data_IF_585793473623
#
_entry.id   IF_585793473623
#
_cell.length_a   1.000
_cell.length_b   1.000
_cell.length_c   1.000
_cell.angle_alpha   90.00
_cell.angle_beta   90.00
_cell.angle_gamma   90.00
#
_symmetry.space_group_name_H-M   'P 1'
#
loop_
_entity.id
_entity.type
_entity.pdbx_description
1 polymer ?
#
# COMPACT_ATOMS: atom_id res chain seq x y z
N UNK A 1 28.24 -29.13 4.71
CA UNK A 1 28.53 -29.36 6.02
C UNK A 1 27.88 -28.43 7.33
N UNK A 2 26.39 -28.77 7.78
CA UNK A 2 25.33 -27.78 8.34
C UNK A 2 26.14 -28.11 9.84
N UNK A 3 26.94 -27.47 10.35
CA UNK A 3 27.03 -27.36 12.23
C UNK A 3 25.77 -27.08 12.88
N UNK A 4 25.49 -28.33 13.73
CA UNK A 4 23.97 -27.66 14.06
C UNK A 4 24.72 -26.82 15.11
N UNK A 5 25.07 -25.75 15.32
CA UNK A 5 24.81 -24.67 16.08
C UNK A 5 23.64 -24.74 17.01
N UNK A 6 23.85 -25.45 18.35
CA UNK A 6 23.11 -25.64 19.86
C UNK A 6 22.80 -24.01 19.84
N UNK A 7 21.75 -23.30 20.46
CA UNK A 7 21.50 -22.11 20.66
C UNK A 7 22.42 -21.97 22.15
N UNK A 8 22.79 -20.27 21.97
CA UNK A 8 23.79 -20.31 22.86
C UNK A 8 23.11 -20.16 24.44
N UNK A 9 22.01 -20.03 24.51
CA UNK A 9 21.16 -19.83 26.36
C UNK A 9 21.04 -21.30 26.42
N UNK A 10 20.96 -22.50 25.69
CA UNK A 10 21.17 -24.00 26.06
C UNK A 10 22.54 -24.05 26.33
N UNK A 11 23.60 -24.02 26.03
CA UNK A 11 24.98 -23.98 26.03
C UNK A 11 25.59 -23.48 26.98
N UNK A 12 25.08 -22.18 27.49
CA UNK A 12 25.59 -21.51 28.68
C UNK A 12 24.37 -21.25 29.93
N UNK A 13 23.51 -21.88 29.79
CA UNK A 13 22.38 -21.98 31.02
C UNK A 13 22.19 -20.29 31.51
N UNK A 14 21.63 -19.40 29.94
CA UNK A 14 20.79 -18.65 29.78
C UNK A 14 19.36 -18.81 29.84
N UNK A 15 18.74 -17.87 30.76
CA UNK A 15 17.19 -17.61 30.95
C UNK A 15 16.58 -17.69 29.67
N UNK A 16 15.75 -18.69 29.00
CA UNK A 16 14.98 -18.40 27.72
C UNK A 16 14.23 -17.05 27.87
N UNK A 17 14.68 -16.12 26.81
CA UNK A 17 14.21 -14.40 26.12
C UNK A 17 13.15 -14.87 25.14
N UNK A 18 11.56 -14.56 25.48
CA UNK A 18 10.49 -14.00 24.63
C UNK A 18 10.42 -12.94 23.93
N UNK A 19 10.75 -11.59 24.79
CA UNK A 19 10.97 -10.58 24.34
C UNK A 19 11.78 -9.73 24.40
N UNK A 20 12.33 -8.67 23.38
CA UNK A 20 13.30 -7.74 23.36
C UNK A 20 12.45 -6.75 22.70
N UNK A 21 13.03 -5.40 23.25
CA UNK A 21 12.60 -4.06 23.16
C UNK A 21 13.52 -3.47 23.16
N UNK A 22 14.35 -2.48 22.07
CA UNK A 22 15.62 -1.73 22.14
C UNK A 22 15.19 -0.72 21.57
N UNK A 23 15.00 0.12 23.01
CA UNK A 23 14.91 2.01 22.26
C UNK A 23 16.22 2.59 22.04
N UNK A 24 16.40 4.00 21.32
CA UNK A 24 17.78 4.78 21.25
C UNK A 24 18.91 3.78 21.22
N UNK A 25 18.72 2.86 20.45
CA UNK A 25 20.13 2.16 20.56
C UNK A 25 20.69 2.53 19.68
N UNK A 26 22.27 2.76 19.82
CA UNK A 26 23.04 2.60 18.16
C UNK A 26 23.02 1.77 17.80
N UNK A 27 22.33 1.48 16.52
CA UNK A 27 22.90 0.66 15.75
C UNK A 27 23.59 0.44 14.94
N UNK A 28 24.69 1.38 15.07
CA UNK A 28 25.71 1.70 14.47
C UNK A 28 26.55 0.43 14.30
N UNK A 29 26.59 -0.60 15.14
CA UNK A 29 26.90 -2.13 15.20
C UNK A 29 25.52 -2.96 15.50
N UNK A 30 25.48 -3.33 14.14
CA UNK A 30 24.58 -4.70 13.86
C UNK A 30 25.12 -5.82 15.12
N UNK A 31 26.16 -5.86 15.78
CA UNK A 31 26.46 -6.69 16.88
C UNK A 31 25.56 -6.82 17.98
N UNK A 32 25.33 -6.13 18.09
CA UNK A 32 24.08 -6.17 19.53
C UNK A 32 23.40 -7.31 19.14
N UNK A 33 22.00 -6.64 18.18
CA UNK A 33 21.48 -7.38 17.71
C UNK A 33 21.30 -8.67 17.00
N UNK A 34 22.53 -9.25 16.21
CA UNK A 34 22.93 -10.38 15.91
C UNK A 34 23.13 -11.46 16.94
N UNK A 35 23.87 -11.04 17.95
CA UNK A 35 23.99 -11.47 19.73
C UNK A 35 22.92 -12.12 19.69
N UNK A 36 21.97 -11.00 20.36
CA UNK A 36 20.19 -11.13 20.48
C UNK A 36 19.99 -12.63 19.82
N UNK A 37 19.56 -11.80 18.84
CA UNK A 37 18.77 -13.45 17.62
C UNK A 37 19.75 -14.77 17.55
N UNK A 38 21.06 -14.70 17.81
CA UNK A 38 21.86 -15.89 17.68
C UNK A 38 21.72 -16.78 19.41
N UNK A 39 21.59 -15.97 20.49
CA UNK A 39 21.69 -16.60 21.91
C UNK A 39 20.06 -17.10 22.07
N UNK A 40 19.36 -16.41 21.50
CA UNK A 40 17.58 -16.67 21.99
C UNK A 40 16.95 -16.89 20.57
N UNK A 41 17.53 -17.41 19.75
CA UNK A 41 16.90 -17.92 18.31
C UNK A 41 15.52 -19.00 18.50
N UNK A 42 15.52 -20.29 19.59
CA UNK A 42 14.52 -20.89 19.80
C UNK A 42 13.57 -20.00 20.59
N UNK A 43 13.63 -19.05 21.54
CA UNK A 43 12.53 -18.44 22.41
C UNK A 43 12.56 -17.00 22.47
N UNK A 44 13.00 -16.61 21.30
CA UNK A 44 12.29 -15.00 20.94
C UNK A 44 11.10 -14.80 20.23
N UNK A 45 9.99 -14.32 20.43
CA UNK A 45 8.68 -14.46 19.78
C UNK A 45 8.15 -12.67 19.54
N UNK A 46 9.07 -11.68 20.36
CA UNK A 46 8.90 -10.60 19.93
C UNK A 46 9.87 -9.99 19.89
N UNK A 47 10.36 -8.91 18.83
CA UNK A 47 11.14 -8.36 18.54
C UNK A 47 11.13 -6.96 18.21
N UNK A 48 12.03 -5.81 18.90
CA UNK A 48 11.20 -4.44 18.46
C UNK A 48 12.72 -3.51 18.75
N UNK A 49 12.44 -3.11 17.67
CA UNK A 49 13.50 -1.59 17.50
C UNK A 49 13.38 -0.41 17.16
N UNK A 50 13.42 0.77 17.78
CA UNK A 50 13.17 1.62 17.67
C UNK A 50 14.17 2.57 18.16
N UNK A 51 14.80 2.79 16.73
CA UNK A 51 16.76 3.39 16.83
C UNK A 51 16.31 4.96 16.40
N UNK A 52 16.02 5.38 17.24
CA UNK A 52 15.76 6.96 16.89
C UNK A 52 17.17 8.28 16.78
N UNK A 53 18.42 7.90 17.24
CA UNK A 53 20.10 8.12 16.98
C UNK A 53 20.35 7.59 15.66
N UNK A 54 21.02 8.71 14.95
CA UNK A 54 21.59 8.21 13.50
C UNK A 54 22.09 9.61 13.25
N UNK A 55 23.29 9.23 13.08
CA UNK A 55 24.41 10.21 11.94
C UNK A 55 23.37 11.07 10.92
N UNK A 56 23.40 12.02 10.48
CA UNK A 56 22.52 12.89 9.14
C UNK A 56 23.48 12.05 8.15
N UNK A 57 24.00 11.25 8.00
CA UNK A 57 24.88 10.26 6.79
C UNK A 57 23.53 9.05 6.53
N UNK A 58 23.44 9.07 5.32
CA UNK A 58 22.44 7.47 4.84
C UNK A 58 23.25 6.49 5.03
N UNK A 59 23.66 6.10 6.33
CA UNK A 59 24.32 4.80 6.39
C UNK A 59 22.94 3.63 6.38
N UNK A 60 23.77 2.44 5.50
CA UNK A 60 22.57 1.56 5.08
C UNK A 60 22.58 0.51 6.19
N UNK A 61 21.69 0.36 7.21
CA UNK A 61 22.05 -0.23 8.30
C UNK A 61 21.73 -1.97 7.36
N UNK A 62 22.06 -2.92 7.42
CA UNK A 62 21.99 -4.10 7.35
C UNK A 62 21.13 -4.86 8.44
N UNK A 63 20.36 -5.80 8.74
CA UNK A 63 19.31 -6.66 9.29
C UNK A 63 19.65 -7.78 8.71
N UNK A 64 19.59 -9.15 9.44
CA UNK A 64 19.44 -10.03 9.33
C UNK A 64 20.81 -10.79 8.73
N UNK A 65 21.88 -10.25 9.04
CA UNK A 65 23.01 -11.13 8.02
C UNK A 65 23.24 -12.25 9.28
N UNK A 66 23.24 -13.29 8.98
CA UNK A 66 23.80 -14.52 9.58
C UNK A 66 22.80 -14.60 11.00
N UNK A 67 21.52 -14.27 10.62
CA UNK A 67 20.72 -14.62 12.17
C UNK A 67 20.26 -16.10 11.59
N UNK A 68 20.13 -16.97 12.92
CA UNK A 68 20.06 -18.43 13.13
C UNK A 68 18.53 -18.15 12.44
N UNK A 69 17.95 -19.52 11.82
CA UNK A 69 16.12 -19.74 12.04
C UNK A 69 15.75 -18.56 13.44
N UNK A 70 14.57 -18.01 13.47
CA UNK A 70 13.65 -17.77 14.20
C UNK A 70 12.60 -18.13 14.18
N UNK A 71 12.63 -19.47 14.26
CA UNK A 71 11.04 -20.16 14.41
C UNK A 71 10.32 -19.85 15.67
N UNK A 72 10.30 -19.17 16.69
CA UNK A 72 9.52 -18.52 17.44
C UNK A 72 8.96 -17.39 17.22
N UNK A 73 9.51 -16.93 16.50
CA UNK A 73 9.28 -15.68 16.15
C UNK A 73 8.34 -15.32 15.20
N UNK A 74 7.28 -14.77 16.37
CA UNK A 74 6.12 -14.21 16.26
C UNK A 74 5.36 -12.66 15.52
N UNK A 75 6.42 -11.62 16.02
CA UNK A 75 6.65 -10.53 15.68
C UNK A 75 7.46 -9.56 15.58
N UNK A 76 8.04 -9.13 14.35
CA UNK A 76 8.75 -8.43 14.30
C UNK A 76 8.58 -6.91 14.30
N UNK A 77 9.42 -5.95 14.38
CA UNK A 77 9.16 -4.43 14.60
C UNK A 77 10.75 -3.51 14.42
N UNK A 78 10.73 -3.39 13.05
CA UNK A 78 11.80 -2.55 13.20
C UNK A 78 11.55 -0.84 12.44
N UNK A 79 11.91 0.21 13.70
CA UNK A 79 11.89 1.58 13.23
C UNK A 79 12.84 1.90 13.20
N UNK A 80 13.41 2.57 11.92
CA UNK A 80 15.06 3.60 11.76
C UNK A 80 14.96 4.52 11.04
N UNK A 81 13.84 5.49 11.38
CA UNK A 81 13.65 6.70 10.84
C UNK A 81 15.28 7.16 9.61
N UNK A 82 16.06 7.14 10.51
CA UNK A 82 17.73 8.13 10.16
C UNK A 82 17.86 6.65 9.50
N UNK A 83 17.99 5.41 8.93
CA UNK A 83 18.95 4.77 8.52
C UNK A 83 17.89 4.18 7.03
N UNK A 84 18.85 3.57 6.14
CA UNK A 84 18.04 2.95 5.27
C UNK A 84 18.43 1.45 5.18
N UNK A 85 17.23 1.00 6.16
CA UNK A 85 17.25 -0.73 6.24
C UNK A 85 17.58 -1.95 5.21
N UNK A 86 18.46 -2.26 5.05
CA UNK A 86 18.54 -3.38 4.40
C UNK A 86 18.60 -4.81 4.89
N UNK A 87 17.36 -5.33 4.23
CA UNK A 87 17.11 -6.67 4.64
C UNK A 87 18.29 -7.94 4.51
N UNK A 88 18.33 -8.75 4.94
CA UNK A 88 18.82 -9.95 4.24
C UNK A 88 17.46 -10.77 3.64
N UNK A 89 18.09 -10.81 2.46
CA UNK A 89 17.25 -11.59 1.31
C UNK A 89 16.12 -13.00 1.89
N UNK A 90 17.04 -13.55 3.13
CA UNK A 90 16.36 -14.63 3.95
C UNK A 90 15.61 -14.44 5.00
N UNK A 91 15.40 -13.24 5.45
CA UNK A 91 15.21 -12.81 6.87
C UNK A 91 13.79 -13.36 7.16
N UNK A 92 12.59 -12.99 6.26
CA UNK A 92 11.46 -13.05 6.47
C UNK A 92 11.13 -14.96 6.48
N UNK A 93 12.13 -15.20 5.23
CA UNK A 93 11.92 -17.02 5.21
C UNK A 93 12.01 -18.19 6.45
N UNK A 94 13.35 -17.58 7.08
CA UNK A 94 14.05 -17.47 8.47
C UNK A 94 13.04 -17.48 9.19
N UNK A 95 11.75 -17.01 9.57
CA UNK A 95 10.93 -16.40 10.64
C UNK A 95 9.28 -17.21 10.42
N UNK A 96 8.76 -18.36 9.97
CA UNK A 96 7.63 -19.00 9.42
C UNK A 96 6.76 -18.29 10.86
N UNK A 97 6.50 -18.52 12.21
CA UNK A 97 5.61 -18.07 12.66
C UNK A 97 5.14 -16.81 12.66
N UNK A 98 5.68 -15.39 11.97
CA UNK A 98 5.68 -14.23 11.85
C UNK A 98 4.00 -14.18 12.06
N UNK A 99 3.00 -13.36 12.48
CA UNK A 99 1.80 -13.21 12.83
C UNK A 99 1.56 -11.47 12.56
N UNK A 100 2.69 -10.82 13.05
CA UNK A 100 2.71 -9.52 12.39
C UNK A 100 4.45 -8.83 11.97
N UNK A 101 4.74 -8.39 10.64
CA UNK A 101 5.84 -7.65 10.75
C UNK A 101 5.43 -6.28 10.26
N UNK A 102 6.59 -5.43 10.86
CA UNK A 102 6.41 -3.72 10.51
C UNK A 102 7.79 -3.20 10.77
N UNK A 103 8.24 -3.16 9.62
CA UNK A 103 9.47 -2.52 8.96
C UNK A 103 9.32 -1.17 8.17
N UNK A 104 9.84 0.08 8.88
CA UNK A 104 9.95 1.03 8.22
C UNK A 104 11.39 2.08 8.44
N UNK A 105 11.79 2.52 7.52
CA UNK A 105 12.27 3.72 7.53
C UNK A 105 12.07 4.74 7.09
N UNK A 106 12.56 5.74 7.20
CA UNK A 106 12.38 7.04 6.03
C UNK A 106 13.09 7.83 4.98
N UNK A 107 14.31 7.12 5.46
CA UNK A 107 15.18 7.59 4.42
C UNK A 107 15.40 7.35 3.26
N UNK A 108 14.35 6.63 2.66
CA UNK A 108 14.34 6.14 1.44
C UNK A 108 13.31 7.21 0.71
N UNK A 109 13.87 8.01 -0.08
CA UNK A 109 13.37 9.18 -0.85
C UNK A 109 13.53 9.29 -2.55
N UNK A 110 14.45 8.70 -2.61
CA UNK A 110 15.33 8.30 -3.88
C UNK A 110 15.91 7.11 -4.02
N UNK A 111 15.87 6.53 -5.48
CA UNK A 111 16.40 4.94 -5.49
C UNK A 111 16.67 4.65 -6.54
N UNK A 112 17.65 3.84 -7.14
CA UNK A 112 17.94 3.60 -8.67
C UNK A 112 17.69 2.24 -8.22
N UNK A 113 16.76 1.51 -9.71
CA UNK A 113 15.87 0.44 -9.60
C UNK A 113 17.12 -0.76 -9.42
N UNK A 114 18.59 -0.87 -10.06
CA UNK A 114 19.44 -1.80 -9.80
C UNK A 114 19.75 -2.07 -8.16
N UNK A 115 19.90 -0.97 -7.35
CA UNK A 115 20.51 -1.26 -6.38
C UNK A 115 19.59 -2.07 -5.36
N UNK A 116 18.07 -2.48 -5.62
CA UNK A 116 17.70 -3.81 -4.93
C UNK A 116 17.44 -4.76 -5.19
N UNK A 117 17.76 -5.14 -3.69
CA UNK A 117 17.96 -6.71 -4.25
C UNK A 117 16.82 -6.95 -3.30
N UNK A 118 16.18 -8.00 -4.08
CA UNK A 118 14.85 -8.75 -3.32
C UNK A 118 15.21 -9.65 -2.69
N UNK A 119 13.96 -9.43 -1.50
CA UNK A 119 14.05 -11.12 -0.97
C UNK A 119 13.92 -11.92 -1.11
N UNK A 120 13.79 -13.38 -0.35
CA UNK A 120 13.14 -14.55 -1.30
C UNK A 120 11.95 -14.53 -0.33
N UNK A 121 10.91 -15.03 -1.34
CA UNK A 121 9.28 -15.36 -0.89
C UNK A 121 9.50 -16.33 0.27
N UNK A 122 8.68 -16.36 1.13
CA UNK A 122 8.79 -16.41 2.54
C UNK A 122 7.34 -17.19 2.31
N UNK A 123 7.41 -18.29 3.54
CA UNK A 123 5.75 -18.80 3.93
C UNK A 123 5.12 -18.69 5.34
N UNK A 124 4.73 -17.43 4.84
CA UNK A 124 4.19 -16.31 6.22
C UNK A 124 2.56 -17.72 6.65
N UNK A 125 2.32 -18.10 6.88
CA UNK A 125 0.68 -18.46 6.95
C UNK A 125 -0.25 -17.88 7.77
N UNK A 126 0.66 -17.29 8.86
CA UNK A 126 -0.08 -16.94 10.61
C UNK A 126 -0.17 -15.56 10.31
N UNK A 127 0.01 -14.68 8.95
CA UNK A 127 0.52 -13.33 9.01
C UNK A 127 -0.74 -12.38 8.51
N UNK A 128 -0.85 -11.80 9.67
CA UNK A 128 -2.02 -11.12 9.56
C UNK A 128 -1.92 -9.61 9.41
N UNK A 129 -0.74 -9.12 9.41
CA UNK A 129 -0.41 -7.45 9.33
C UNK A 129 0.97 -7.64 8.70
N UNK A 130 0.63 -6.71 7.65
CA UNK A 130 2.21 -6.66 7.23
C UNK A 130 2.23 -4.85 6.93
N UNK A 131 3.55 -4.63 7.10
CA UNK A 131 3.62 -3.16 6.91
C UNK A 131 5.04 -2.81 6.73
N UNK A 132 5.36 -2.29 5.55
CA UNK A 132 6.45 -2.21 4.50
C UNK A 132 6.56 -0.65 4.44
N UNK A 133 7.41 0.23 4.92
CA UNK A 133 7.99 1.45 4.29
C UNK A 133 9.53 1.66 4.29
N UNK A 134 9.56 2.37 2.95
CA UNK A 134 11.35 2.48 2.79
C UNK A 134 11.82 1.35 1.79
N UNK A 135 12.98 1.22 1.82
CA UNK A 135 13.76 0.06 1.55
C UNK A 135 13.21 -1.00 1.64
N UNK A 136 12.38 -1.11 2.98
CA UNK A 136 11.47 -2.74 3.11
C UNK A 136 10.75 -3.19 2.02
N UNK A 137 10.39 -2.20 1.99
CA UNK A 137 8.97 -2.05 0.76
C UNK A 137 9.47 -2.53 -0.54
N UNK A 138 10.46 -2.18 -0.94
CA UNK A 138 11.25 -1.68 -2.32
C UNK A 138 11.86 -3.64 -2.59
N UNK A 139 12.11 -3.95 -2.01
CA UNK A 139 13.08 -5.34 -1.21
C UNK A 139 11.85 -6.44 -1.23
N UNK A 140 10.98 -6.36 -0.78
CA UNK A 140 9.52 -7.04 -0.30
C UNK A 140 9.27 -8.10 -1.78
N UNK A 141 9.42 -9.43 -1.72
CA UNK A 141 8.86 -10.09 -2.30
C UNK A 141 7.72 -10.92 -2.26
N UNK A 142 6.96 -10.23 -3.57
CA UNK A 142 5.18 -10.58 -3.44
C UNK A 142 5.25 -11.78 -3.56
N UNK A 143 5.62 -12.66 -3.42
CA UNK A 143 5.14 -14.34 -3.74
C UNK A 143 5.46 -14.93 -2.54
N UNK A 144 5.86 -14.00 -1.44
CA UNK A 144 5.53 -14.34 0.20
C UNK A 144 3.89 -14.10 0.21
N UNK A 145 2.88 -13.18 -0.26
CA UNK A 145 1.64 -13.05 -0.04
C UNK A 145 0.84 -14.23 -0.53
N UNK A 146 1.55 -14.99 -1.32
CA UNK A 146 0.38 -16.11 -2.14
C UNK A 146 0.06 -17.30 -0.66
N UNK A 147 1.03 -17.37 0.34
CA UNK A 147 1.03 -17.75 1.62
C UNK A 147 -0.23 -17.40 3.16
N UNK A 148 0.11 -16.21 2.61
CA UNK A 148 -0.49 -14.94 3.92
C UNK A 148 -2.14 -14.89 3.63
N UNK A 149 -2.97 -15.92 3.70
CA UNK A 149 -4.52 -16.50 3.55
C UNK A 149 -5.47 -15.32 4.85
N UNK A 150 -4.42 -15.40 5.87
CA UNK A 150 -4.72 -14.59 7.02
C UNK A 150 -4.59 -12.94 7.35
N UNK A 151 -3.88 -12.74 6.38
CA UNK A 151 -3.52 -11.14 5.76
C UNK A 151 -4.90 -10.02 6.38
N UNK A 152 -5.20 -9.64 7.12
CA UNK A 152 -5.66 -8.41 7.21
C UNK A 152 -5.48 -6.80 7.05
N UNK A 153 -3.98 -6.67 7.23
CA UNK A 153 -3.13 -5.32 6.70
C UNK A 153 -2.50 -5.46 6.04
N UNK A 154 -2.42 -4.58 5.13
CA UNK A 154 -1.58 -4.50 4.26
C UNK A 154 -1.08 -3.12 3.71
N UNK A 155 0.36 -2.81 4.22
CA UNK A 155 0.84 -1.46 3.82
C UNK A 155 2.08 -1.97 3.46
N UNK A 156 2.32 -1.05 2.31
CA UNK A 156 3.14 -1.00 1.18
C UNK A 156 4.04 0.18 0.96
N UNK A 157 4.66 1.00 1.22
CA UNK A 157 4.92 2.48 0.86
C UNK A 157 6.17 3.31 1.11
N UNK A 158 6.25 3.77 0.12
CA UNK A 158 7.72 4.39 0.03
C UNK A 158 7.29 6.40 -0.06
N UNK A 159 6.50 6.44 0.99
CA UNK A 159 5.92 8.03 0.65
C UNK A 159 6.55 8.78 1.54
N UNK A 160 7.07 10.05 1.22
CA UNK A 160 7.78 10.70 2.10
C UNK A 160 6.94 11.68 3.21
N UNK A 161 7.51 12.28 4.48
CA UNK A 161 7.05 12.60 5.38
C UNK A 161 6.38 13.86 4.94
N UNK A 162 6.19 14.77 3.92
CA UNK A 162 5.39 15.76 3.25
C UNK A 162 4.41 14.93 2.48
N UNK A 163 4.06 13.87 2.44
CA UNK A 163 3.16 12.91 1.81
C UNK A 163 3.69 12.45 -0.19
N UNK A 164 4.53 13.46 -0.36
CA UNK A 164 5.10 13.27 -2.06
C UNK A 164 5.49 11.93 -2.04
N UNK A 165 5.18 11.41 -3.20
CA UNK A 165 6.20 10.22 -3.48
C UNK A 165 7.00 10.14 -4.80
N UNK A 166 8.05 9.38 -4.53
CA UNK A 166 9.14 8.98 -5.82
C UNK A 166 8.70 7.98 -6.61
N UNK A 167 8.98 8.04 -7.73
CA UNK A 167 8.03 7.15 -8.79
C UNK A 167 9.66 7.17 -10.04
N UNK A 168 9.89 6.37 -9.49
CA UNK A 168 10.74 6.01 -11.20
C UNK A 168 10.38 6.00 -12.77
N UNK A 169 11.39 6.52 -13.74
CA UNK A 169 10.41 6.94 -14.61
C UNK A 169 9.59 5.68 -15.51
N UNK A 170 8.39 5.92 -16.33
CA UNK A 170 8.16 5.61 -16.67
C UNK A 170 8.94 3.74 -17.48
N UNK A 171 9.48 4.52 -18.38
CA UNK A 171 10.33 3.58 -19.10
C UNK A 171 11.42 2.63 -18.21
N UNK A 172 11.82 3.35 -17.30
CA UNK A 172 12.62 2.17 -16.16
C UNK A 172 11.63 1.17 -15.48
N UNK A 173 10.29 1.72 -14.93
CA UNK A 173 9.55 0.86 -14.61
C UNK A 173 9.08 -0.02 -15.46
N UNK A 174 8.87 0.29 -17.24
CA UNK A 174 8.45 -0.99 -17.86
C UNK A 174 9.45 -1.78 -18.32
N UNK A 175 11.13 -1.30 -18.31
CA UNK A 175 12.17 -2.26 -18.80
C UNK A 175 12.44 -3.34 -17.41
N UNK A 176 12.06 -3.07 -15.98
CA UNK A 176 12.39 -3.38 -15.03
C UNK A 176 11.01 -4.59 -14.64
N UNK A 177 9.56 -4.47 -15.37
CA UNK A 177 8.62 -5.85 -15.59
C UNK A 177 9.02 -6.81 -16.88
N UNK A 178 9.48 -6.33 -17.78
CA UNK A 178 10.11 -6.85 -18.76
C UNK A 178 8.13 -6.37 -19.75
N UNK A 179 8.07 -5.32 -19.68
CA UNK A 179 6.80 -4.65 -20.52
C UNK A 179 7.79 -3.95 -21.57
N UNK A 180 8.80 -4.41 -22.46
CA UNK A 180 9.41 -3.51 -23.41
C UNK A 180 10.32 -4.38 -24.59
N UNK A 181 10.59 -4.09 -25.52
CA UNK A 181 10.62 -5.52 -26.65
C UNK A 181 12.39 -4.90 -26.59
N UNK A 182 12.88 -4.48 -25.54
CA UNK A 182 14.76 -4.71 -25.98
C UNK A 182 15.57 -5.46 -24.27
N UNK A 183 15.93 -6.53 -24.12
CA UNK A 183 16.09 -7.05 -23.40
C UNK A 183 17.66 -6.37 -23.28
N UNK A 184 17.67 -5.26 -21.91
CA UNK A 184 19.08 -4.28 -21.60
C UNK A 184 19.80 -6.03 -20.78
N UNK A 185 21.13 -6.19 -21.43
CA UNK A 185 21.47 -7.10 -20.72
C UNK A 185 22.30 -6.15 -19.57
N UNK A 186 22.09 -7.23 -18.46
CA UNK A 186 21.69 -6.79 -16.75
C UNK A 186 20.56 -6.22 -16.37
N UNK A 187 19.60 -7.24 -16.67
CA UNK A 187 18.08 -6.62 -16.08
C UNK A 187 18.06 -6.89 -14.87
N UNK A 188 17.56 -5.45 -14.07
CA UNK A 188 17.51 -5.22 -13.15
C UNK A 188 16.28 -6.26 -12.93
N UNK A 189 16.88 -6.91 -11.65
CA UNK A 189 16.16 -8.44 -10.80
C UNK A 189 14.66 -7.72 -10.13
N UNK A 190 14.29 -6.86 -10.13
CA UNK A 190 13.27 -6.68 -9.09
C UNK A 190 12.20 -6.84 -9.02
N UNK A 191 11.60 -7.24 -7.77
CA UNK A 191 10.38 -8.01 -6.96
C UNK A 191 9.16 -7.40 -8.51
N UNK A 192 8.26 -8.41 -8.73
CA UNK A 192 7.28 -8.56 -9.80
C UNK A 192 6.30 -8.56 -9.53
N UNK A 193 5.42 -7.20 -9.09
CA UNK A 193 4.16 -7.78 -8.52
C UNK A 193 3.17 -7.91 -9.73
N UNK A 194 2.22 -9.23 -9.43
CA UNK A 194 1.64 -10.00 -10.60
C UNK A 194 0.15 -9.48 -10.58
N UNK A 195 -0.02 -8.90 -8.99
CA UNK A 195 -1.52 -8.59 -8.48
C UNK A 195 -2.71 -9.89 -9.05
N UNK A 196 -2.52 -10.73 -8.56
CA UNK A 196 -3.13 -11.91 -8.75
C UNK A 196 -3.33 -13.07 -7.22
N UNK A 197 -2.68 -12.15 -6.35
CA UNK A 197 -3.05 -12.69 -4.69
C UNK A 197 -4.42 -12.93 -4.50
N UNK A 198 -4.48 -14.00 -4.01
CA UNK A 198 -5.67 -14.74 -3.23
C UNK A 198 -5.79 -14.12 -1.56
N UNK A 199 -6.24 -12.66 -1.00
CA UNK A 199 -6.03 -12.44 0.54
C UNK A 199 -7.34 -12.45 0.59
N UNK A 200 -8.36 -13.07 1.33
CA UNK A 200 -9.67 -13.65 1.22
C UNK A 200 -10.12 -12.86 2.42
N UNK A 201 -9.30 -12.60 3.37
CA UNK A 201 -9.56 -11.84 4.80
C UNK A 201 -8.66 -10.29 4.91
N UNK A 202 -8.55 -9.97 3.40
CA UNK A 202 -7.55 -8.96 3.90
C UNK A 202 -8.98 -7.54 3.90
N UNK A 203 -8.47 -6.97 4.93
CA UNK A 203 -9.19 -5.81 5.44
C UNK A 203 -8.93 -4.38 4.67
N UNK A 204 -7.79 -3.77 4.62
CA UNK A 204 -7.19 -2.77 4.72
C UNK A 204 -5.71 -2.70 3.95
N UNK A 205 -5.84 -2.09 2.68
CA UNK A 205 -5.11 -2.10 1.76
C UNK A 205 -4.53 -0.33 1.93
N UNK A 206 -3.09 -0.01 2.32
CA UNK A 206 -2.50 0.95 1.91
C UNK A 206 -1.57 0.81 0.80
N UNK A 207 -1.33 1.14 -0.46
CA UNK A 207 -0.14 1.38 -1.64
C UNK A 207 0.66 2.78 -1.98
N UNK A 208 1.26 3.12 -1.94
CA UNK A 208 2.22 4.43 -2.28
C UNK A 208 3.03 4.16 -3.21
N UNK A 209 3.24 5.66 -3.91
CA UNK A 209 4.58 5.51 -4.90
C UNK A 209 4.26 4.52 -6.35
N UNK A 210 5.16 3.47 -7.12
CA UNK A 210 4.91 2.69 -7.88
C UNK A 210 3.87 1.92 -7.62
N UNK A 211 3.74 1.55 -6.18
CA UNK A 211 2.82 0.36 -6.04
C UNK A 211 1.62 0.37 -6.46
N UNK A 212 1.29 1.75 -5.90
CA UNK A 212 -0.37 2.55 -6.14
C UNK A 212 -0.33 3.17 -7.50
N UNK A 213 0.66 3.68 -8.53
CA UNK A 213 0.89 3.76 -9.63
C UNK A 213 0.87 2.11 -10.66
N UNK A 214 1.21 1.50 -10.42
CA UNK A 214 1.53 -0.12 -10.82
C UNK A 214 0.19 -0.82 -10.51
N UNK A 215 -0.65 -0.53 -9.82
CA UNK A 215 -1.91 -1.20 -9.03
C UNK A 215 -2.72 -1.56 -10.09
N UNK A 216 -3.11 -3.01 -10.09
CA UNK A 216 -4.15 -3.73 -10.99
C UNK A 216 -5.41 -3.79 -10.35
N UNK A 217 -6.49 -2.88 -10.78
CA UNK A 217 -7.81 -3.51 -9.92
C UNK A 217 -8.14 -4.74 -9.80
N UNK A 218 -7.74 -6.22 -11.13
CA UNK A 218 -8.16 -7.06 -11.10
C UNK A 218 -7.96 -7.95 -9.74
N UNK A 219 -7.39 -7.41 -9.10
CA UNK A 219 -6.38 -7.93 -7.75
C UNK A 219 -7.57 -7.98 -6.65
N UNK A 220 -8.25 -7.17 -6.83
CA UNK A 220 -9.77 -6.91 -6.10
C UNK A 220 -10.37 -8.14 -6.21
N UNK A 221 -10.22 -9.05 -6.84
CA UNK A 221 -11.69 -10.23 -6.89
C UNK A 221 -10.90 -11.30 -6.14
N UNK A 222 -9.51 -11.21 -5.62
CA UNK A 222 -8.90 -12.29 -4.58
C UNK A 222 -9.37 -11.53 -3.42
N UNK A 223 -9.55 -10.40 -3.21
CA UNK A 223 -9.88 -9.46 -1.60
C UNK A 223 -11.80 -9.24 -1.39
N UNK A 224 -12.29 -9.60 -1.33
CA UNK A 224 -14.07 -10.10 -0.92
C UNK A 224 -14.14 -9.34 0.09
N UNK A 225 -13.41 -9.28 0.82
CA UNK A 225 -13.60 -8.61 1.86
C UNK A 225 -12.90 -7.19 2.92
N UNK A 226 -12.42 -6.73 1.74
CA UNK A 226 -11.40 -5.28 1.52
C UNK A 226 -12.67 -4.29 1.82
N UNK A 227 -11.93 -3.42 2.81
CA UNK A 227 -13.15 -2.56 3.27
C UNK A 227 -12.70 -0.90 3.13
N UNK A 228 -11.23 -1.13 3.38
CA UNK A 228 -10.85 0.23 2.76
C UNK A 228 -9.29 0.21 1.64
N UNK A 229 -9.39 0.82 1.04
CA UNK A 229 -8.47 0.77 -0.01
C UNK A 229 -8.13 2.19 -0.46
N UNK A 230 -6.55 2.47 -0.55
CA UNK A 230 -6.09 3.63 -0.04
C UNK A 230 -4.70 3.69 -1.41
N UNK A 231 -4.80 4.37 -2.34
CA UNK A 231 -3.99 4.51 -3.44
C UNK A 231 -3.08 5.98 -3.61
N UNK A 232 -1.94 5.72 -3.30
CA UNK A 232 -1.43 7.35 -3.10
C UNK A 232 0.07 7.08 -4.23
N UNK A 233 -0.12 7.40 -5.17
CA UNK A 233 0.99 7.91 -6.03
C UNK A 233 1.33 9.45 -6.51
N UNK A 234 1.30 10.84 -5.97
CA UNK A 234 1.65 11.92 -6.07
C UNK A 234 2.99 12.13 -6.13
N UNK A 235 3.81 12.99 -6.85
CA UNK A 235 5.42 13.09 -7.30
C UNK A 235 5.02 14.35 -7.03
N UNK A 236 6.35 15.28 -6.98
CA UNK A 236 6.60 16.30 -6.87
C UNK A 236 6.26 16.98 -8.08
N UNK A 237 7.01 16.46 -9.06
CA UNK A 237 6.77 16.75 -11.06
C UNK A 237 5.18 16.32 -11.46
N UNK A 238 4.46 15.55 -10.70
CA UNK A 238 3.35 15.83 -11.51
C UNK A 238 3.40 14.65 -12.58
N UNK A 239 4.51 14.53 -12.97
CA UNK A 239 4.47 13.46 -14.16
C UNK A 239 4.15 12.21 -14.51
N UNK A 240 4.06 11.51 -13.39
CA UNK A 240 3.11 10.18 -12.99
C UNK A 240 2.21 10.31 -13.12
N UNK A 241 1.05 9.81 -14.70
CA UNK A 241 -0.61 10.22 -14.66
C UNK A 241 -0.67 8.17 -14.78
N UNK A 242 -1.87 8.03 -14.26
CA UNK A 242 -2.41 6.67 -14.80
C UNK A 242 -3.97 7.19 -15.07
N UNK A 243 -4.13 6.43 -16.33
CA UNK A 243 -5.58 6.52 -16.88
C UNK A 243 -6.66 5.10 -16.61
N UNK A 244 -7.61 5.42 -15.80
CA UNK A 244 -8.65 4.22 -15.85
C UNK A 244 -9.33 4.57 -16.80
N UNK A 245 -9.27 3.34 -17.69
CA UNK A 245 -10.15 2.68 -19.22
C UNK A 245 -10.92 1.64 -18.54
N UNK A 246 -11.92 1.35 -19.56
CA UNK A 246 -12.61 0.20 -19.24
C UNK A 246 -11.87 -1.40 -18.86
N UNK A 247 -10.23 -1.44 -19.65
CA UNK A 247 -9.94 -2.22 -19.29
C UNK A 247 -9.63 -2.50 -17.58
N UNK A 248 -9.63 -1.84 -17.04
CA UNK A 248 -9.14 -1.57 -15.87
C UNK A 248 -10.42 -2.08 -15.09
N UNK A 249 -11.44 -2.41 -15.50
CA UNK A 249 -12.81 -2.51 -14.46
C UNK A 249 -13.28 -4.18 -15.29
N UNK A 250 -12.43 -4.53 -16.22
CA UNK A 250 -13.00 -6.15 -16.70
C UNK A 250 -11.89 -7.20 -16.42
N UNK A 251 -12.30 -8.28 -16.41
CA UNK A 251 -11.25 -9.69 -16.76
C UNK A 251 -11.65 -10.23 -17.57
N UNK A 252 -10.95 -10.77 -18.41
CA UNK A 252 -11.22 -11.87 -19.38
C UNK A 252 -11.30 -13.90 -18.45
N UNK A 253 -12.07 -14.38 -19.02
CA UNK A 253 -12.26 -15.33 -18.02
C UNK A 253 -12.12 -16.53 -19.42
N UNK A 254 -11.29 -17.39 -18.70
CA UNK A 254 -10.81 -19.03 -19.72
C UNK A 254 -11.92 -19.24 -20.81
N UNK A 255 -13.34 -18.93 -20.96
CA UNK A 255 -14.28 -19.33 -22.20
C UNK A 255 -14.00 -17.76 -23.08
N UNK A 256 -13.90 -16.77 -22.71
CA UNK A 256 -13.52 -15.40 -23.21
C UNK A 256 -14.59 -14.66 -22.80
N UNK A 257 -15.39 -14.87 -21.79
CA UNK A 257 -16.49 -13.90 -21.69
C UNK A 257 -15.55 -13.39 -20.59
N UNK A 258 -16.25 -11.41 -20.95
CA UNK A 258 -15.65 -10.42 -19.89
C UNK A 258 -16.30 -10.16 -18.55
N UNK A 259 -15.68 -10.44 -17.45
CA UNK A 259 -16.34 -9.93 -15.60
C UNK A 259 -16.00 -8.95 -15.43
N UNK A 260 -17.17 -8.03 -15.15
CA UNK A 260 -16.88 -7.16 -14.19
C UNK A 260 -16.04 -7.37 -12.87
N UNK A 261 -15.12 -6.60 -12.51
CA UNK A 261 -14.37 -6.75 -10.97
C UNK A 261 -15.19 -5.78 -10.30
N UNK A 262 -15.51 -6.70 -9.53
CA UNK A 262 -16.15 -6.11 -8.20
C UNK A 262 -15.57 -6.33 -6.77
N UNK A 263 -15.71 -5.41 -5.85
CA UNK A 263 -15.16 -5.17 -4.48
C UNK A 263 -16.15 -5.11 -3.96
N UNK A 264 -17.08 -6.09 -3.36
CA UNK A 264 -18.52 -5.89 -2.40
C UNK A 264 -18.44 -5.55 -1.12
N UNK A 265 -17.05 -5.38 -0.63
CA UNK A 265 -16.78 -4.54 0.94
C UNK A 265 -16.58 -3.57 0.73
N UNK A 266 -16.12 -2.58 -0.13
CA UNK A 266 -15.18 -2.19 -0.06
C UNK A 266 -16.02 -0.59 0.01
N UNK A 267 -16.04 0.16 1.03
CA UNK A 267 -16.50 1.31 1.91
C UNK A 267 -15.91 2.37 1.56
N UNK A 268 -14.83 2.34 1.49
CA UNK A 268 -13.51 3.67 1.70
C UNK A 268 -12.59 3.46 0.54
N UNK A 269 -12.79 4.45 -0.69
CA UNK A 269 -11.54 4.44 -1.63
C UNK A 269 -10.64 5.80 -1.55
N UNK A 270 -9.33 5.51 -1.66
CA UNK A 270 -8.69 7.27 -1.75
C UNK A 270 -7.68 7.01 -2.68
N UNK A 271 -7.79 7.70 -3.73
CA UNK A 271 -6.93 7.71 -5.09
C UNK A 271 -6.42 9.00 -4.46
N UNK A 272 -5.25 9.05 -4.30
CA UNK A 272 -4.26 10.83 -4.69
C UNK A 272 -3.02 10.16 -5.70
N UNK A 273 -3.10 11.46 -5.98
CA UNK A 273 -1.73 11.25 -7.23
C UNK A 273 -2.73 12.09 -8.41
N UNK A 274 -2.02 11.70 -9.86
CA UNK A 274 -2.63 12.11 -11.11
C UNK A 274 -3.29 11.15 -12.00
N UNK A 275 -4.80 10.89 -11.44
CA UNK A 275 -5.59 9.82 -12.18
C UNK A 275 -6.75 10.56 -13.38
N UNK A 276 -6.42 10.11 -14.12
CA UNK A 276 -7.38 10.14 -15.43
C UNK A 276 -8.51 9.49 -15.94
N UNK A 277 -9.62 10.31 -15.40
CA UNK A 277 -10.68 9.05 -16.35
C UNK A 277 -10.75 9.32 -17.72
N UNK A 278 -10.92 8.34 -18.31
CA UNK A 278 -10.78 8.04 -19.91
C UNK A 278 -12.21 8.75 -20.38
N UNK A 279 -13.37 8.23 -19.76
CA UNK A 279 -14.43 8.69 -20.11
C UNK A 279 -15.41 8.96 -18.87
N UNK A 280 -16.74 9.19 -19.33
CA UNK A 280 -17.95 9.04 -18.22
C UNK A 280 -18.61 8.22 -18.10
N UNK A 281 -18.91 6.92 -18.96
CA UNK A 281 -19.22 5.88 -18.77
C UNK A 281 -18.48 4.65 -17.91
N UNK A 282 -16.64 4.84 -18.36
CA UNK A 282 -16.39 4.64 -17.12
C UNK A 282 -16.34 4.80 -15.20
N UNK A 283 -16.37 5.77 -15.95
CA UNK A 283 -16.40 6.54 -14.50
C UNK A 283 -17.67 6.02 -13.54
N UNK A 284 -18.90 6.23 -14.30
CA UNK A 284 -19.61 4.76 -13.78
C UNK A 284 -19.96 3.81 -13.77
N UNK A 285 -19.09 3.32 -14.35
CA UNK A 285 -19.05 1.66 -14.02
C UNK A 285 -17.83 1.51 -12.68
N UNK A 286 -17.08 2.28 -12.51
CA UNK A 286 -16.26 2.54 -11.50
C UNK A 286 -16.35 2.64 -10.25
N UNK A 287 -17.52 3.70 -10.06
CA UNK A 287 -18.23 3.83 -9.16
C UNK A 287 -19.69 2.70 -8.90
N UNK A 288 -20.53 2.76 -9.57
CA UNK A 288 -21.31 2.52 -9.22
C UNK A 288 -21.28 1.16 -9.37
N UNK A 289 -20.95 0.17 -10.04
CA UNK A 289 -21.13 -1.46 -10.67
C UNK A 289 -19.80 -1.90 -9.96
N UNK A 290 -18.33 -1.49 -9.81
CA UNK A 290 -17.09 -2.38 -9.13
C UNK A 290 -17.32 -2.04 -7.31
N UNK A 291 -17.81 -0.69 -6.94
CA UNK A 291 -17.53 -0.68 -5.88
C UNK A 291 -19.51 -0.07 -5.39
N UNK A 292 -20.44 -1.53 -5.19
CA UNK A 292 -21.70 -1.35 -5.06
C UNK A 292 -21.81 -0.83 -3.60
N UNK A 293 -20.79 -0.67 -2.28
CA UNK A 293 -21.39 -0.17 -0.99
C UNK A 293 -20.29 1.06 -0.46
N UNK A 294 -19.54 1.54 -1.65
CA UNK A 294 -18.60 2.53 -1.80
C UNK A 294 -19.69 3.97 -0.29
N UNK A 295 -19.30 3.95 0.79
CA UNK A 295 -19.66 5.07 1.17
C UNK A 295 -18.77 6.75 1.60
N UNK A 296 -17.29 6.64 1.38
CA UNK A 296 -16.47 7.23 1.21
C UNK A 296 -15.67 7.57 -0.24
N UNK A 297 -15.46 8.47 -1.02
CA UNK A 297 -14.24 8.48 -2.24
C UNK A 297 -13.68 9.72 -2.05
N UNK A 298 -12.53 9.87 -2.01
CA UNK A 298 -11.22 10.67 -1.95
C UNK A 298 -10.76 10.54 -3.20
N UNK A 299 -10.82 11.38 -4.04
CA UNK A 299 -10.04 11.59 -5.00
C UNK A 299 -9.37 12.77 -5.53
N UNK A 300 -7.96 12.77 -5.60
CA UNK A 300 -7.22 14.00 -5.00
C UNK A 300 -6.28 13.67 -6.54
N UNK A 301 -5.63 14.73 -7.37
CA UNK A 301 -5.75 14.74 -8.82
C UNK A 301 -6.41 14.35 -9.82
N UNK A 302 -7.80 14.26 -9.31
CA UNK A 302 -8.25 13.82 -10.66
C UNK A 302 -8.78 14.73 -11.79
N UNK A 303 -8.00 13.78 -13.03
CA UNK A 303 -8.51 14.21 -14.69
C UNK A 303 -9.46 13.66 -15.46
N UNK A 304 -10.19 14.43 -16.91
CA UNK A 304 -10.97 13.48 -17.72
C UNK A 304 -12.10 13.84 -17.42
N UNK A 305 -12.81 14.00 -16.35
CA UNK A 305 -14.03 14.51 -16.01
C UNK A 305 -14.56 15.56 -15.47
N UNK A 306 -15.54 16.92 -15.40
CA UNK A 306 -16.42 17.81 -14.91
C UNK A 306 -16.67 17.31 -13.66
N UNK A 307 -17.11 18.30 -12.42
CA UNK A 307 -17.88 18.18 -11.47
C UNK A 307 -19.26 17.89 -12.23
N UNK A 308 -20.33 18.57 -13.41
CA UNK A 308 -21.30 18.18 -13.37
C UNK A 308 -21.60 16.77 -13.99
N UNK A 309 -20.39 15.74 -14.29
CA UNK A 309 -20.49 14.49 -14.89
C UNK A 309 -20.01 13.46 -13.73
N UNK A 310 -19.43 13.69 -12.78
CA UNK A 310 -18.91 13.16 -11.39
C UNK A 310 -20.61 13.63 -10.26
N UNK A 311 -21.12 14.78 -10.74
CA UNK A 311 -22.87 14.92 -9.56
C UNK A 311 -23.82 13.84 -10.46
N UNK A 312 -23.88 13.65 -11.85
CA UNK A 312 -24.38 12.91 -12.42
C UNK A 312 -24.53 11.44 -11.97
N UNK A 313 -22.66 10.69 -12.50
CA UNK A 313 -22.81 9.77 -11.88
C UNK A 313 -23.27 8.83 -10.26
N UNK A 314 -22.92 10.39 -9.71
CA UNK A 314 -23.58 9.81 -8.17
C UNK A 314 -24.81 9.97 -8.20
N UNK A 315 -25.24 10.61 -8.92
CA UNK A 315 -27.00 10.71 -8.73
C UNK A 315 -27.59 9.47 -8.97
N UNK A 316 -27.18 9.28 -10.06
CA UNK A 316 -27.49 7.57 -11.17
C UNK A 316 -27.30 6.44 -11.31
N UNK A 317 -26.07 6.11 -10.20
CA UNK A 317 -25.30 5.02 -10.07
C UNK A 317 -24.90 4.77 -9.21
N UNK A 318 -24.37 5.49 -8.38
CA UNK A 318 -23.84 5.72 -7.11
C UNK A 318 -24.25 6.10 -5.37
N UNK A 319 -25.71 6.69 -5.64
CA UNK A 319 -26.77 7.05 -4.54
C UNK A 319 -26.03 6.66 -3.56
N UNK A 320 -25.21 5.40 -3.21
CA UNK A 320 -24.56 5.14 -1.94
C UNK A 320 -24.29 5.95 -1.18
N UNK A 321 -23.12 6.56 -2.02
CA UNK A 321 -22.08 7.09 -2.05
C UNK A 321 -22.07 8.52 -1.22
N UNK A 322 -21.41 8.41 0.26
CA UNK A 322 -22.39 9.92 1.52
C UNK A 322 -21.37 10.81 1.11
N UNK A 323 -19.77 10.68 0.73
CA UNK A 323 -19.25 11.26 0.92
C UNK A 323 -18.21 11.64 -0.60
N UNK A 324 -17.90 12.71 -0.92
CA UNK A 324 -16.84 12.19 -2.10
C UNK A 324 -16.01 13.64 -2.00
N UNK A 325 -14.58 13.86 -2.00
CA UNK A 325 -13.72 14.73 -1.98
C UNK A 325 -12.99 14.61 -3.05
N UNK A 326 -12.46 15.70 -4.14
CA UNK A 326 -11.92 16.13 -5.19
C UNK A 326 -11.55 17.28 -5.70
N UNK A 327 -10.36 16.81 -5.89
CA UNK A 327 -9.90 18.44 -6.41
C UNK A 327 -10.27 19.29 -7.91
N UNK A 328 -11.24 18.76 -8.33
CA UNK A 328 -12.34 19.25 -9.32
C UNK A 328 -12.13 21.11 -8.98
N UNK A 329 -12.30 21.69 -10.00
CA UNK A 329 -12.76 22.77 -9.94
C UNK A 329 -14.14 22.79 -9.24
N UNK A 330 -14.47 23.93 -8.51
CA UNK A 330 -15.70 24.85 -8.51
C UNK A 330 -16.59 25.18 -9.27
N UNK A 331 -18.10 24.09 -8.97
CA UNK A 331 -19.30 24.31 -10.09
C UNK A 331 -19.15 25.84 -10.43
N UNK A 332 -19.48 26.10 -11.69
CA UNK A 332 -20.42 27.42 -11.89
C UNK A 332 -21.54 27.69 -11.46
N UNK A 333 -22.07 28.70 -11.43
CA UNK A 333 -23.24 29.03 -10.42
C UNK A 333 -24.64 28.57 -11.63
N UNK A 334 -24.35 28.04 -12.70
CA UNK A 334 -25.06 27.59 -13.47
C UNK A 334 -25.28 26.41 -12.93
N UNK A 335 -23.51 25.14 -13.20
CA UNK A 335 -24.07 23.64 -12.65
C UNK A 335 -24.44 23.90 -11.46
N UNK A 336 -24.31 24.55 -10.40
CA UNK A 336 -24.71 24.67 -9.33
C UNK A 336 -26.62 24.51 -9.09
N UNK A 337 -26.64 25.36 -9.87
CA UNK A 337 -28.87 25.24 -10.07
C UNK A 337 -28.81 24.06 -10.57
N UNK A 338 -28.27 24.36 -11.96
CA UNK A 338 -28.64 23.08 -12.59
C UNK A 338 -28.53 21.27 -12.15
N UNK A 339 -27.47 20.88 -11.53
CA UNK A 339 -27.20 20.13 -10.26
C UNK A 339 -27.56 20.08 -9.24
N UNK A 340 -28.34 21.14 -8.78
CA UNK A 340 -29.38 21.25 -7.09
C UNK A 340 -27.81 21.27 -6.25
N UNK A 341 -26.94 21.73 -6.55
CA UNK A 341 -26.09 21.47 -5.53
C UNK A 341 -25.93 22.90 -4.54
N UNK A 342 -25.79 23.21 -3.16
CA UNK A 342 -25.94 24.12 -2.36
C UNK A 342 -24.70 24.08 -1.26
N UNK A 343 -23.95 25.02 -1.15
CA UNK A 343 -22.90 25.43 -0.82
C UNK A 343 -23.22 25.11 0.85
N UNK A 344 -22.81 24.25 1.99
CA UNK A 344 -23.14 24.40 3.40
C UNK A 344 -23.10 25.60 4.32
N UNK A 345 -22.61 26.81 3.88
CA UNK A 345 -22.94 27.72 4.69
C UNK A 345 -24.23 28.26 4.25
N UNK A 346 -24.94 27.97 3.48
CA UNK A 346 -26.06 27.92 2.47
C UNK A 346 -27.49 27.48 3.27
N UNK A 347 -26.94 26.38 3.75
CA UNK A 347 -27.68 25.52 4.25
C UNK A 347 -28.66 25.12 5.93
N UNK A 348 -27.41 26.06 6.74
CA UNK A 348 -28.07 26.44 8.19
C UNK A 348 -29.09 26.86 8.09
N UNK A 349 -29.82 27.67 6.75
CA UNK A 349 -31.64 28.15 6.28
C UNK A 349 -32.48 26.99 6.71
N UNK A 350 -32.30 26.24 5.83
CA UNK A 350 -33.22 24.98 5.71
C UNK A 350 -33.00 24.02 6.46
N UNK A 351 -33.97 23.52 7.12
CA UNK A 351 -34.08 22.71 8.00
C UNK A 351 -34.66 20.93 8.01
N UNK A 352 -34.31 20.28 8.92
CA UNK A 352 -33.52 18.97 8.60
C UNK A 352 -34.37 18.11 7.85
N UNK A 353 -33.44 18.08 6.65
CA UNK A 353 -34.14 17.18 5.52
C UNK A 353 -32.94 16.20 5.27
N UNK A 354 -33.39 14.65 5.72
CA UNK A 354 -32.58 13.71 4.59
C UNK A 354 -31.22 13.46 4.34
N UNK A 355 -30.41 12.23 4.19
CA UNK A 355 -29.40 11.87 3.89
C UNK A 355 -29.32 12.74 2.81
N UNK A 356 -28.22 13.19 2.67
CA UNK A 356 -27.54 13.89 1.57
C UNK A 356 -25.92 13.81 1.29
N UNK A 357 -25.63 13.37 0.07
CA UNK A 357 -24.39 13.16 -0.43
C UNK A 357 -23.53 14.77 -0.25
N UNK A 358 -22.24 14.57 0.48
CA UNK A 358 -21.39 15.42 0.58
C UNK A 358 -20.45 15.48 -0.63
N UNK A 359 -20.09 16.65 -1.27
CA UNK A 359 -19.17 16.68 -2.62
C UNK A 359 -18.36 18.25 -1.47
N UNK A 360 -17.53 17.42 -1.54
CA UNK A 360 -16.14 18.47 -1.75
C UNK A 360 -14.99 18.80 -3.18
N UNK A 361 -15.38 19.46 -3.14
CA UNK A 361 -14.30 20.72 -4.99
C UNK A 361 -13.39 21.27 -3.68
N UNK A 362 -12.28 21.02 -4.16
CA UNK A 362 -11.07 21.77 -3.37
C UNK A 362 -11.66 21.75 -1.84
N UNK A 363 -11.74 23.32 -1.32
CA UNK A 363 -12.09 23.61 -0.16
C UNK A 363 -13.39 23.74 0.09
N UNK A 364 -14.28 23.51 -0.71
CA UNK A 364 -15.37 23.91 -0.99
C UNK A 364 -16.53 22.89 -0.49
N UNK A 365 -17.53 22.96 0.41
CA UNK A 365 -18.34 21.60 0.80
C UNK A 365 -19.66 22.19 -0.02
N UNK A 366 -19.56 21.26 -0.83
CA UNK A 366 -21.38 21.16 -1.28
C UNK A 366 -22.13 19.93 -0.96
N UNK A 367 -23.70 20.37 -0.75
CA UNK A 367 -24.41 19.13 -0.53
C UNK A 367 -25.38 19.11 -1.83
N UNK A 368 -25.36 17.85 -1.95
CA UNK A 368 -26.38 17.28 -3.02
C UNK A 368 -27.59 16.95 -2.74
N UNK A 369 -28.76 17.56 -3.36
CA UNK A 369 -30.36 16.84 -2.44
C UNK A 369 -30.40 15.94 -3.28
N UNK A 370 -30.89 14.39 -2.86
CA UNK A 370 -31.80 14.02 -3.99
C UNK A 370 -33.04 14.19 -3.93
N UNK A 371 -32.74 14.07 -5.34
CA UNK A 371 -34.63 14.17 -6.54
C UNK A 371 -35.01 13.32 -5.85
#
# INVERSE_FOLDING_TARGET
MANSHQPAHWTYGLVPLAQVVLQEDDLSSSQSLDAITFAFSQSLKYLHIDSVRGEEHLDRLHIGRDWPGLPALERLKLCAPRYQLSLDPVLLAQCPSLSGVKIKDDETFEYLSRDIVPCQPANLPRLTILYLKGWSALTFHPGTLESTKELLVLKVTTARLDGSCFIPPANELKGSFGLGYQPVPDLIKRPCWTWDWYLPRLLHMQLTSEFAYLFEFKMLLGCPSLVSLHLHMSTVDGNHTRVISEADLITSSEDGSQECIVAPALRGLHMNGRWIVEEQSVLSQFIGQMFPKLERLVMRGLGGITVGAMVKTIRTTAGHVRMVRTDLNDPSAVEEVEFGMYRRSEEYRKGPKTLRTRLFCSEKEYVLLRQ
#
